data_IF_505326016376
#
_entry.id   IF_505326016376
#
_cell.length_a   1.000
_cell.length_b   1.000
_cell.length_c   1.000
_cell.angle_alpha   90.00
_cell.angle_beta   90.00
_cell.angle_gamma   90.00
#
_symmetry.space_group_name_H-M   'P 1'
#
loop_
_entity.id
_entity.type
_entity.pdbx_description
1 polymer ?
#
# COMPACT_ATOMS: atom_id res chain seq x y z
N UNK A 1 30.11 -23.98 -21.38
CA UNK A 1 28.71 -23.59 -22.18
C UNK A 1 27.98 -23.44 -21.74
N UNK A 2 27.31 -25.14 -21.71
CA UNK A 2 25.58 -24.98 -21.11
C UNK A 2 25.54 -24.80 -19.36
N UNK A 3 26.65 -24.59 -18.70
CA UNK A 3 26.53 -24.22 -17.16
C UNK A 3 25.98 -22.51 -16.96
N UNK A 4 27.00 -22.15 -17.69
CA UNK A 4 26.82 -20.07 -18.09
C UNK A 4 25.61 -20.23 -18.45
N UNK A 5 24.76 -20.98 -19.30
CA UNK A 5 23.70 -21.11 -19.89
C UNK A 5 22.60 -20.88 -18.91
N UNK A 6 22.53 -21.97 -17.76
CA UNK A 6 21.55 -22.42 -17.23
C UNK A 6 21.64 -21.66 -15.60
N UNK A 7 22.68 -21.14 -15.92
CA UNK A 7 22.74 -20.02 -14.13
C UNK A 7 22.23 -18.73 -14.89
N UNK A 8 22.18 -18.32 -16.32
CA UNK A 8 21.44 -16.95 -16.99
C UNK A 8 20.02 -17.50 -16.80
N UNK A 9 19.33 -18.70 -16.83
CA UNK A 9 17.93 -18.46 -17.40
C UNK A 9 17.30 -18.98 -15.63
N UNK A 10 18.40 -19.48 -14.30
CA UNK A 10 17.98 -19.54 -13.45
C UNK A 10 17.47 -18.17 -13.02
N UNK A 11 18.43 -17.27 -13.06
CA UNK A 11 18.96 -15.75 -12.43
C UNK A 11 17.45 -15.31 -13.61
N UNK A 12 17.12 -15.62 -14.52
CA UNK A 12 15.69 -14.57 -15.12
C UNK A 12 14.90 -14.92 -14.72
N UNK A 13 14.50 -16.38 -13.93
CA UNK A 13 13.79 -16.76 -13.77
C UNK A 13 13.31 -16.60 -12.60
N UNK A 14 14.06 -16.26 -11.41
CA UNK A 14 13.96 -15.60 -10.05
C UNK A 14 13.58 -14.09 -9.81
N UNK A 15 14.09 -13.17 -10.88
CA UNK A 15 13.86 -11.71 -11.45
C UNK A 15 12.14 -11.80 -12.15
N UNK A 16 11.91 -12.70 -12.97
CA UNK A 16 10.44 -13.02 -13.23
C UNK A 16 9.75 -13.22 -11.76
N UNK A 17 10.30 -14.36 -11.08
CA UNK A 17 9.41 -14.07 -9.75
C UNK A 17 8.96 -13.04 -8.62
N UNK A 18 10.37 -12.29 -8.66
CA UNK A 18 10.41 -11.17 -7.69
C UNK A 18 9.35 -10.35 -8.27
N UNK A 19 9.37 -10.04 -9.36
CA UNK A 19 8.20 -8.79 -10.20
C UNK A 19 6.40 -9.67 -10.14
N UNK A 20 6.79 -11.07 -10.41
CA UNK A 20 5.22 -11.23 -9.90
C UNK A 20 4.56 -11.38 -8.79
N UNK A 21 5.65 -11.43 -7.41
CA UNK A 21 5.25 -11.20 -6.03
C UNK A 21 5.17 -9.90 -5.70
N UNK A 22 6.38 -8.84 -6.33
CA UNK A 22 5.45 -7.25 -5.82
C UNK A 22 4.61 -6.87 -6.66
N UNK A 23 4.26 -7.38 -7.90
CA UNK A 23 3.42 -7.11 -8.40
C UNK A 23 1.79 -8.01 -7.64
N UNK A 24 2.03 -8.62 -7.01
CA UNK A 24 0.62 -9.27 -6.37
C UNK A 24 0.37 -9.12 -5.37
N UNK A 25 1.86 -8.32 -4.72
CA UNK A 25 1.28 -7.59 -3.32
C UNK A 25 0.72 -5.80 -3.93
N UNK A 26 1.33 -5.47 -4.60
CA UNK A 26 0.49 -3.77 -5.26
C UNK A 26 -0.88 -3.97 -5.57
N UNK A 27 -1.17 -5.37 -6.28
CA UNK A 27 -2.57 -5.37 -5.83
C UNK A 27 -3.49 -5.73 -4.83
N UNK A 28 -2.82 -6.32 -3.95
CA UNK A 28 -3.75 -6.86 -2.76
C UNK A 28 -3.77 -5.69 -2.04
N UNK A 29 -2.30 -4.76 -1.82
CA UNK A 29 -2.40 -3.59 -1.00
C UNK A 29 -2.46 -2.27 -1.85
N UNK A 30 -3.36 -2.08 -2.96
CA UNK A 30 -3.30 -0.85 -3.40
C UNK A 30 -3.39 0.28 -3.12
N UNK A 31 -3.91 0.67 -1.94
CA UNK A 31 -3.79 2.01 -1.45
C UNK A 31 -2.14 1.62 -0.49
N UNK A 32 -2.00 3.76 -0.36
CA UNK A 32 -1.06 3.86 0.53
C UNK A 32 -0.68 4.27 1.71
N UNK A 33 0.61 3.60 2.51
CA UNK A 33 0.74 4.08 3.47
C UNK A 33 1.23 5.79 3.73
N UNK A 34 1.54 6.05 5.36
CA UNK A 34 1.77 7.77 5.16
C UNK A 34 3.21 7.50 4.71
N UNK A 35 4.44 6.43 4.68
CA UNK A 35 5.47 6.77 4.38
C UNK A 35 5.95 7.11 2.64
N UNK A 36 4.60 6.24 1.96
CA UNK A 36 4.92 6.27 0.63
C UNK A 36 3.46 7.92 -0.08
N UNK A 37 2.99 8.08 0.99
CA UNK A 37 1.65 9.08 0.27
C UNK A 37 2.30 10.76 0.32
N UNK A 38 3.07 11.24 1.03
CA UNK A 38 3.30 12.40 0.54
C UNK A 38 4.44 12.27 -1.25
N UNK A 39 5.08 10.86 -1.50
CA UNK A 39 5.51 10.75 -2.36
C UNK A 39 5.25 10.68 -3.59
N UNK A 40 3.13 9.96 -3.03
CA UNK A 40 2.58 9.82 -4.15
C UNK A 40 1.55 11.18 -4.32
N UNK A 41 1.22 11.95 -3.39
CA UNK A 41 0.49 13.07 -3.70
C UNK A 41 1.30 13.90 -4.28
N UNK A 42 3.02 14.45 -3.86
CA UNK A 42 3.57 14.83 -5.83
C UNK A 42 3.85 14.36 -6.74
N UNK A 43 3.70 13.14 -6.88
CA UNK A 43 3.38 12.59 -8.00
C UNK A 43 2.44 12.55 -8.82
N UNK A 44 1.10 12.84 -8.26
CA UNK A 44 -0.43 12.92 -8.23
C UNK A 44 -0.14 14.22 -8.93
N UNK A 45 0.42 15.32 -8.32
CA UNK A 45 0.39 16.89 -8.94
C UNK A 45 1.61 16.76 -10.07
N UNK A 46 2.79 16.39 -10.20
CA UNK A 46 3.49 16.25 -11.39
C UNK A 46 3.06 15.59 -12.58
N UNK A 47 2.16 15.02 -12.32
CA UNK A 47 1.36 14.09 -13.58
C UNK A 47 -0.04 15.07 -13.99
N UNK A 48 -1.06 15.46 -13.10
CA UNK A 48 -2.20 15.97 -13.54
C UNK A 48 -1.99 17.54 -13.62
N UNK A 49 -1.05 18.20 -12.31
CA UNK A 49 -1.20 19.77 -12.54
C UNK A 49 -0.14 20.14 -12.99
N UNK A 50 1.09 19.61 -13.01
CA UNK A 50 2.44 19.83 -13.53
C UNK A 50 3.40 20.98 -13.27
N UNK A 51 3.12 22.09 -13.80
CA UNK A 51 3.43 23.79 -13.62
C UNK A 51 2.50 24.69 -12.80
N UNK A 52 1.52 24.18 -12.39
CA UNK A 52 0.70 24.75 -11.38
C UNK A 52 0.73 24.68 -10.28
N UNK A 53 2.09 25.02 -9.83
CA UNK A 53 2.47 25.03 -8.33
C UNK A 53 1.58 25.49 -7.88
N UNK A 54 0.81 26.11 -7.64
CA UNK A 54 -0.10 26.91 -6.29
C UNK A 54 -1.09 26.13 -5.97
N UNK A 55 -1.51 25.05 -6.89
CA UNK A 55 -2.43 23.23 -6.79
C UNK A 55 -1.62 22.47 -6.01
N UNK A 56 -0.52 22.11 -5.77
CA UNK A 56 0.26 21.36 -5.02
C UNK A 56 -0.10 20.71 -3.55
N UNK A 57 -0.43 20.38 -3.73
CA UNK A 57 -0.22 19.59 -1.93
C UNK A 57 0.18 19.82 -1.17
N UNK A 58 1.68 19.80 -1.75
CA UNK A 58 2.43 20.16 0.08
C UNK A 58 2.10 22.24 0.21
N UNK A 59 1.38 22.83 -0.30
CA UNK A 59 0.68 23.51 0.17
C UNK A 59 -0.53 23.87 1.09
N UNK A 60 -1.57 23.16 0.81
CA UNK A 60 -2.57 22.66 2.04
C UNK A 60 -1.88 21.85 2.86
N UNK A 61 -1.18 21.06 2.85
CA UNK A 61 -0.66 19.72 3.82
C UNK A 61 0.89 20.25 3.69
N UNK A 62 1.86 20.68 4.25
CA UNK A 62 3.49 20.90 4.72
C UNK A 62 3.40 20.13 5.87
N UNK A 63 4.11 18.67 5.39
CA UNK A 63 4.60 17.09 6.21
C UNK A 63 5.19 17.99 6.67
N UNK A 64 5.51 17.70 8.38
CA UNK A 64 6.22 17.68 9.49
C UNK A 64 7.73 17.50 9.45
N UNK A 65 8.04 17.05 7.93
CA UNK A 65 9.19 16.54 7.59
C UNK A 65 9.69 17.21 6.10
N UNK A 66 10.55 18.22 6.19
CA UNK A 66 11.39 18.43 4.12
C UNK A 66 11.49 17.26 3.94
N UNK A 67 10.77 16.59 2.29
CA UNK A 67 11.21 15.73 1.82
C UNK A 67 12.04 16.34 0.48
N UNK A 68 12.68 15.81 -0.23
CA UNK A 68 13.14 15.69 -1.60
C UNK A 68 12.32 15.85 -2.69
N UNK A 69 12.09 16.36 -3.51
CA UNK A 69 11.19 16.26 -4.58
C UNK A 69 11.55 15.25 -5.92
N UNK A 70 12.89 15.19 -5.67
CA UNK A 70 13.55 14.58 -6.63
C UNK A 70 13.34 13.31 -6.82
N UNK A 71 12.50 11.99 -5.75
CA UNK A 71 12.24 11.04 -6.18
C UNK A 71 10.44 11.04 -6.63
N UNK A 72 9.77 11.86 -6.49
CA UNK A 72 8.58 12.32 -7.32
C UNK A 72 8.32 12.70 -8.49
N UNK A 73 9.08 13.71 -8.49
CA UNK A 73 9.88 14.14 -10.63
C UNK A 73 10.70 13.14 -11.48
N UNK A 74 11.46 11.95 -10.45
CA UNK A 74 12.12 10.59 -11.69
C UNK A 74 10.86 9.62 -11.94
N UNK A 75 10.15 9.41 -11.06
CA UNK A 75 8.91 8.80 -10.86
C UNK A 75 7.50 9.48 -11.92
N UNK A 76 7.45 10.29 -11.82
CA UNK A 76 6.01 10.78 -12.82
C UNK A 76 6.92 11.07 -14.34
N UNK A 77 7.98 11.41 -14.00
CA UNK A 77 8.69 10.93 -15.52
C UNK A 77 8.89 9.86 -16.26
N UNK A 78 8.87 9.39 -15.62
CA UNK A 78 8.81 7.38 -15.79
C UNK A 78 7.49 7.09 -16.19
N UNK A 79 6.29 7.04 -15.12
CA UNK A 79 5.06 7.07 -15.34
C UNK A 79 4.29 8.02 -16.34
N UNK A 80 4.71 8.72 -16.96
CA UNK A 80 4.35 10.33 -17.60
C UNK A 80 3.24 9.06 -18.87
N UNK A 81 4.23 8.72 -19.92
CA UNK A 81 3.61 8.08 -21.14
C UNK A 81 2.68 7.04 -20.59
N UNK A 82 2.59 6.33 -19.99
CA UNK A 82 1.44 5.54 -19.63
C UNK A 82 0.33 6.36 -18.97
N UNK A 83 1.00 7.14 -18.12
CA UNK A 83 -0.16 7.48 -17.00
C UNK A 83 -1.13 9.03 -18.35
N UNK A 84 -0.54 8.97 -18.84
CA UNK A 84 -1.03 10.41 -20.39
C UNK A 84 -2.17 9.36 -21.23
N UNK A 85 -2.03 8.16 -21.37
CA UNK A 85 -2.63 7.31 -21.77
C UNK A 85 -3.72 6.72 -20.93
N UNK A 86 -3.91 6.19 -19.67
CA UNK A 86 -4.97 6.43 -19.57
C UNK A 86 -5.91 7.41 -18.90
N UNK A 87 -5.25 8.15 -18.79
CA UNK A 87 -6.13 9.48 -18.62
C UNK A 87 -6.87 9.91 -20.21
N UNK A 88 -6.06 9.88 -21.33
CA UNK A 88 -6.44 9.94 -22.55
C UNK A 88 -7.64 9.24 -22.87
N UNK A 89 -7.48 8.12 -22.26
CA UNK A 89 -8.77 6.45 -22.62
C UNK A 89 -10.48 6.88 -21.29
N UNK A 90 -9.94 8.27 -20.38
CA UNK A 90 -10.92 8.37 -19.36
C UNK A 90 -11.12 7.51 -18.50
N UNK A 91 -9.40 7.08 -17.69
CA UNK A 91 -9.24 5.57 -16.62
C UNK A 91 -9.29 6.39 -15.77
N UNK A 92 -9.91 6.00 -14.67
CA UNK A 92 -9.45 6.53 -13.49
C UNK A 92 -8.49 6.80 -12.62
N UNK A 93 -7.86 8.09 -11.82
CA UNK A 93 -6.86 8.25 -11.74
C UNK A 93 -6.88 7.09 -10.40
N UNK A 94 -7.15 6.34 -10.27
CA UNK A 94 -6.87 5.10 -8.55
C UNK A 94 -5.22 4.00 -10.03
N UNK A 95 -5.83 3.51 -10.98
CA UNK A 95 -4.89 3.07 -12.37
C UNK A 95 -3.64 3.83 -12.23
N UNK A 96 -3.62 4.81 -12.40
CA UNK A 96 -2.00 6.07 -12.13
C UNK A 96 -1.59 5.79 -11.13
N UNK A 97 -1.97 5.50 -9.96
CA UNK A 97 -1.64 5.05 -8.42
C UNK A 97 -1.08 4.34 -8.70
N UNK A 98 -1.70 3.06 -9.23
CA UNK A 98 -0.78 1.97 -9.54
C UNK A 98 0.62 1.70 -10.45
N UNK A 99 0.08 2.34 -11.30
CA UNK A 99 1.31 2.30 -12.08
C UNK A 99 2.46 3.30 -11.55
N UNK A 100 2.48 4.14 -10.90
CA UNK A 100 3.50 5.18 -9.97
C UNK A 100 3.88 4.04 -8.74
N UNK A 101 3.25 3.54 -8.33
CA UNK A 101 3.80 2.64 -7.43
C UNK A 101 4.51 1.05 -8.12
N UNK A 102 4.41 0.76 -9.17
CA UNK A 102 4.63 -0.33 -9.99
C UNK A 102 5.80 0.15 -10.31
N UNK A 103 5.87 1.17 -11.13
CA UNK A 103 7.40 2.31 -11.39
C UNK A 103 8.55 2.10 -10.45
N UNK A 104 8.04 2.36 -9.25
CA UNK A 104 8.78 2.55 -7.90
C UNK A 104 9.56 1.16 -7.45
N UNK A 105 8.49 0.27 -7.60
CA UNK A 105 8.66 -1.40 -7.42
C UNK A 105 9.88 -1.88 -8.50
N UNK A 106 9.34 -1.73 -9.49
CA UNK A 106 10.29 -2.21 -10.57
C UNK A 106 12.02 -1.01 -10.22
N UNK A 107 11.60 0.29 -10.11
CA UNK A 107 13.08 0.41 -9.87
C UNK A 107 13.80 0.51 -8.65
N UNK A 108 13.26 -0.18 -7.44
CA UNK A 108 13.63 -0.89 -6.24
C UNK A 108 14.33 -2.42 -6.95
N UNK A 109 13.68 -3.30 -7.09
CA UNK A 109 14.16 -3.94 -7.98
C UNK A 109 15.29 -4.32 -9.23
N UNK A 110 15.20 -3.41 -10.18
CA UNK A 110 16.57 -3.03 -10.75
C UNK A 110 17.63 -2.82 -9.84
N UNK A 111 17.66 -1.71 -8.77
CA UNK A 111 18.77 -1.02 -7.77
C UNK A 111 19.39 -2.33 -7.25
N UNK A 112 18.32 -2.84 -6.45
CA UNK A 112 18.52 -4.49 -5.65
C UNK A 112 19.43 -5.25 -6.59
N UNK A 113 19.06 -5.62 -7.56
CA UNK A 113 19.26 -6.43 -8.67
C UNK A 113 20.77 -6.25 -9.42
N UNK A 114 21.14 -4.70 -9.95
CA UNK A 114 22.30 -4.20 -10.10
C UNK A 114 23.16 -4.55 -9.58
N UNK A 115 22.69 -4.37 -7.74
CA UNK A 115 24.06 -4.01 -6.80
C UNK A 115 23.84 -5.43 -6.47
N UNK A 116 23.43 -6.52 -6.43
CA UNK A 116 23.76 -7.83 -6.21
C UNK A 116 24.57 -8.63 -7.37
N UNK A 117 24.70 -7.99 -8.66
CA UNK A 117 25.50 -8.15 -9.74
C UNK A 117 26.69 -7.69 -9.52
N UNK A 118 26.77 -6.41 -9.15
CA UNK A 118 28.27 -5.38 -8.78
C UNK A 118 28.86 -6.55 -8.21
N UNK A 119 28.50 -6.27 -6.61
CA UNK A 119 29.16 -7.02 -5.69
C UNK A 119 29.30 -8.61 -6.09
N UNK A 120 28.91 -9.40 -6.49
CA UNK A 120 29.39 -10.63 -6.93
C UNK A 120 30.50 -10.66 -7.66
N UNK A 121 30.60 -9.16 -8.28
CA UNK A 121 31.58 -9.53 -9.34
C UNK A 121 32.64 -8.60 -8.64
N UNK A 122 32.84 -7.97 -7.99
CA UNK A 122 33.75 -7.16 -7.30
C UNK A 122 34.51 -7.92 -5.86
N UNK A 123 33.69 -8.66 -5.20
CA UNK A 123 33.65 -9.39 -3.95
C UNK A 123 33.78 -10.93 -3.79
N UNK A 124 33.43 -11.76 -5.02
CA UNK A 124 33.45 -13.15 -5.33
C UNK A 124 32.15 -13.40 -4.27
N UNK A 125 32.06 -14.63 -4.09
CA UNK A 125 30.73 -15.08 -3.21
C UNK A 125 30.76 -14.85 -2.00
N UNK A 126 32.03 -14.44 -1.55
CA UNK A 126 32.62 -14.40 0.24
C UNK A 126 32.61 -13.26 0.92
N UNK A 127 32.47 -12.09 0.47
CA UNK A 127 32.78 -11.01 1.17
C UNK A 127 31.73 -9.53 0.76
N UNK A 128 30.55 -10.33 1.16
CA UNK A 128 29.25 -9.26 1.36
C UNK A 128 29.15 -8.79 2.74
N UNK A 129 30.17 -8.84 3.70
CA UNK A 129 30.20 -9.35 4.96
C UNK A 129 29.51 -7.49 6.07
N UNK A 130 29.80 -6.76 5.33
CA UNK A 130 29.68 -5.13 6.32
C UNK A 130 28.68 -4.15 5.81
N UNK A 131 27.82 -4.79 7.22
CA UNK A 131 26.79 -3.77 7.93
C UNK A 131 25.57 -3.84 7.44
N UNK A 132 25.05 -3.68 6.28
CA UNK A 132 23.82 -3.78 5.62
C UNK A 132 23.22 -4.78 5.33
N UNK A 133 24.24 -5.70 4.91
CA UNK A 133 23.94 -7.06 4.06
C UNK A 133 23.67 -8.28 5.01
N UNK A 134 23.46 -7.96 6.11
CA UNK A 134 23.91 -8.86 7.42
C UNK A 134 22.43 -10.02 6.90
N UNK A 135 21.38 -9.84 6.66
CA UNK A 135 19.75 -10.08 6.68
C UNK A 135 19.84 -11.08 5.53
N UNK A 136 20.41 -10.31 3.86
CA UNK A 136 20.28 -10.92 2.84
C UNK A 136 21.15 -12.01 2.98
N UNK A 137 22.73 -12.42 3.82
CA UNK A 137 23.87 -12.91 3.91
C UNK A 137 23.28 -14.00 4.72
N UNK A 138 22.63 -13.70 5.77
CA UNK A 138 21.86 -15.02 6.44
C UNK A 138 21.33 -15.66 5.82
N UNK A 139 20.35 -15.04 5.19
CA UNK A 139 19.15 -15.72 4.49
C UNK A 139 20.26 -16.64 3.17
N UNK A 140 20.85 -16.31 2.56
CA UNK A 140 22.26 -16.40 1.85
C UNK A 140 22.57 -17.93 2.47
N UNK A 141 22.94 -17.78 3.10
CA UNK A 141 24.06 -18.86 4.03
C UNK A 141 23.03 -20.30 4.30
N UNK A 142 21.74 -19.68 4.60
CA UNK A 142 20.60 -20.04 5.47
C UNK A 142 20.51 -21.44 3.77
N UNK A 143 20.29 -20.61 2.78
CA UNK A 143 19.87 -21.17 1.50
C UNK A 143 20.78 -22.56 0.83
N UNK A 144 21.72 -21.89 1.20
CA UNK A 144 23.22 -23.12 0.86
C UNK A 144 23.01 -24.41 1.88
N UNK A 145 22.62 -23.85 3.01
CA UNK A 145 22.77 -25.06 3.87
C UNK A 145 21.51 -25.52 3.39
N UNK A 146 20.32 -25.51 3.42
CA UNK A 146 18.86 -25.93 2.92
C UNK A 146 19.25 -27.04 1.57
N UNK A 147 19.85 -26.17 0.88
CA UNK A 147 20.39 -26.87 -0.68
C UNK A 147 21.04 -27.70 -0.78
N UNK A 148 21.84 -27.92 0.49
CA UNK A 148 22.75 -28.79 0.25
C UNK A 148 22.33 -30.37 1.07
N UNK A 149 21.38 -30.03 1.90
CA UNK A 149 20.64 -30.94 2.96
C UNK A 149 19.99 -31.74 1.90
N UNK A 150 18.90 -30.58 1.16
CA UNK A 150 17.97 -31.24 0.12
C UNK A 150 18.79 -32.24 -1.40
N UNK A 151 19.60 -31.93 -1.71
CA UNK A 151 20.75 -32.53 -2.95
C UNK A 151 21.01 -34.08 -1.86
N UNK A 152 21.08 -33.77 -0.96
CA UNK A 152 21.84 -35.13 -0.10
C UNK A 152 20.86 -35.92 0.76
N UNK A 153 19.43 -35.77 -0.50
CA UNK A 153 18.27 -36.66 0.73
C UNK A 153 18.30 -37.57 1.24
N UNK A 154 19.23 -38.43 -0.22
CA UNK A 154 19.24 -40.27 -0.26
C UNK A 154 20.55 -40.56 0.81
N UNK A 155 20.80 -39.70 0.97
CA UNK A 155 22.33 -40.49 1.60
C UNK A 155 22.75 -41.28 2.69
N UNK A 156 20.95 -40.57 3.58
CA UNK A 156 21.23 -41.26 5.04
C UNK A 156 19.67 -40.53 5.83
N UNK A 157 19.39 -41.29 6.90
CA UNK A 157 17.86 -40.98 7.18
C UNK A 157 17.84 -39.34 8.28
N UNK A 158 19.09 -38.99 8.45
CA UNK A 158 19.45 -37.49 8.70
C UNK A 158 19.07 -36.55 7.77
N UNK A 159 19.67 -36.90 6.75
CA UNK A 159 19.87 -35.87 5.36
C UNK A 159 18.29 -35.95 4.78
N UNK A 160 17.23 -37.31 5.59
CA UNK A 160 15.64 -37.37 4.67
C UNK A 160 14.95 -36.70 5.59
N UNK A 161 15.51 -36.58 7.19
CA UNK A 161 14.98 -36.01 8.26
C UNK A 161 15.18 -34.03 8.12
N UNK A 162 16.53 -34.18 7.91
CA UNK A 162 16.71 -32.91 7.29
C UNK A 162 15.92 -31.94 6.02
N UNK A 163 15.62 -32.67 4.90
CA UNK A 163 14.81 -32.42 4.00
C UNK A 163 13.37 -32.16 4.71
N UNK A 164 12.91 -32.68 5.52
CA UNK A 164 11.56 -32.58 5.99
C UNK A 164 11.30 -31.50 6.68
N UNK A 165 12.39 -30.96 7.72
CA UNK A 165 12.21 -29.89 8.45
C UNK A 165 12.84 -28.91 7.45
N UNK A 166 13.71 -28.72 6.17
CA UNK A 166 13.68 -27.75 5.34
C UNK A 166 12.25 -27.19 4.73
N UNK A 167 11.64 -28.65 4.04
CA UNK A 167 10.21 -28.25 2.93
C UNK A 167 9.32 -27.93 4.56
N UNK A 168 9.29 -28.21 5.64
CA UNK A 168 8.08 -27.57 6.70
C UNK A 168 7.91 -26.19 7.18
N UNK A 169 10.27 -25.65 7.00
CA UNK A 169 10.61 -24.22 7.20
C UNK A 169 10.21 -23.18 6.82
N UNK A 170 9.98 -24.37 5.05
CA UNK A 170 9.90 -23.25 3.90
C UNK A 170 8.19 -22.79 3.32
N UNK A 171 7.31 -24.21 3.81
CA UNK A 171 5.72 -23.95 4.44
C UNK A 171 5.65 -23.15 5.00
N UNK A 172 5.92 -22.78 6.16
CA UNK A 172 5.74 -22.08 7.63
C UNK A 172 5.82 -20.62 7.11
N UNK A 173 7.42 -20.44 6.42
CA UNK A 173 7.76 -18.84 6.02
C UNK A 173 6.62 -18.66 4.84
N UNK A 174 6.10 -19.20 3.87
CA UNK A 174 5.04 -19.03 2.99
C UNK A 174 3.56 -18.60 3.75
N UNK A 175 3.42 -19.27 4.35
CA UNK A 175 1.79 -19.16 5.47
C UNK A 175 2.13 -18.11 5.81
N UNK A 176 3.27 -17.71 7.06
CA UNK A 176 3.48 -16.65 7.90
C UNK A 176 3.33 -15.60 6.55
N UNK A 177 4.23 -15.20 5.84
CA UNK A 177 4.26 -14.49 5.12
C UNK A 177 2.83 -14.28 4.16
N UNK A 178 2.06 -15.21 3.66
CA UNK A 178 0.77 -14.55 3.42
C UNK A 178 -0.29 -14.31 4.04
N UNK A 179 -0.03 -14.80 5.90
CA UNK A 179 -0.54 -14.02 6.82
C UNK A 179 -0.28 -12.50 7.30
N UNK A 180 0.74 -11.89 6.99
CA UNK A 180 1.45 -10.70 7.35
C UNK A 180 1.13 -9.69 5.55
N UNK A 181 1.20 -10.67 4.19
CA UNK A 181 0.54 -9.65 3.44
C UNK A 181 -1.68 -9.59 3.83
N UNK A 182 -2.23 -10.61 4.27
CA UNK A 182 -3.48 -9.97 4.95
C UNK A 182 -3.35 -9.28 5.85
N UNK A 183 -3.03 -9.24 6.67
CA UNK A 183 -2.48 -8.47 7.94
C UNK A 183 -2.46 -6.88 7.27
N UNK A 184 -1.37 -6.33 6.19
CA UNK A 184 -1.41 -5.69 5.63
C UNK A 184 -2.23 -4.67 4.36
N UNK A 185 -3.23 -6.12 4.13
CA UNK A 185 -4.23 -5.13 3.41
C UNK A 185 -5.29 -4.46 3.87
N UNK A 186 -5.56 -5.29 5.44
CA UNK A 186 -6.79 -4.70 5.99
C UNK A 186 -5.75 -3.30 6.76
N UNK A 187 -5.04 -2.62 7.06
CA UNK A 187 -4.11 -1.79 7.36
C UNK A 187 -4.18 -0.35 6.36
N UNK A 188 -5.31 -0.44 5.43
CA UNK A 188 -5.46 0.84 4.91
C UNK A 188 -6.79 1.32 4.77
N UNK A 189 -8.06 1.86 6.23
CA UNK A 189 -9.15 2.25 6.22
C UNK A 189 -9.20 3.43 5.58
N UNK A 190 -8.61 4.40 5.02
CA UNK A 190 -8.28 5.70 4.84
C UNK A 190 -8.72 5.71 3.38
N UNK A 191 -8.33 4.68 2.30
CA UNK A 191 -8.28 4.41 0.83
C UNK A 191 -9.31 3.52 1.11
N UNK A 192 -9.67 2.87 1.83
CA UNK A 192 -11.54 1.89 1.96
C UNK A 192 -12.22 2.53 1.27
N UNK A 193 -12.46 3.83 2.59
CA UNK A 193 -13.29 4.54 2.94
C UNK A 193 -13.35 5.60 1.75
N UNK A 194 -12.28 6.06 0.91
CA UNK A 194 -12.92 6.76 -0.39
C UNK A 194 -13.40 6.57 -1.47
N UNK A 195 -12.90 5.15 -1.29
CA UNK A 195 -13.59 4.00 -2.56
C UNK A 195 -14.43 3.79 -2.15
N UNK A 196 -15.35 3.40 -0.60
CA UNK A 196 -16.65 3.24 -0.57
C UNK A 196 -17.50 4.27 -0.84
N UNK A 197 -16.95 5.71 -0.48
CA UNK A 197 -17.86 6.61 -0.47
C UNK A 197 -18.05 7.37 -1.48
N UNK A 198 -17.04 7.01 -3.01
CA UNK A 198 -17.27 7.19 -4.36
C UNK A 198 -18.14 5.65 -5.39
N UNK A 199 -18.16 4.72 -4.66
CA UNK A 199 -18.83 3.37 -5.09
C UNK A 199 -20.51 3.58 -4.51
N UNK A 200 -20.75 4.54 -3.57
CA UNK A 200 -22.01 4.95 -3.34
C UNK A 200 -22.43 6.22 -3.13
N UNK A 201 -22.20 7.10 -3.27
CA UNK A 201 -22.84 8.50 -3.93
C UNK A 201 -22.41 9.09 -5.30
N UNK A 202 -23.45 9.06 -5.83
CA UNK A 202 -23.73 9.04 -7.49
C UNK A 202 -22.53 10.21 -7.84
N UNK A 203 -21.73 10.11 -8.62
CA UNK A 203 -20.70 11.37 -9.32
C UNK A 203 -21.46 12.70 -9.64
N UNK A 204 -22.66 12.82 -9.67
CA UNK A 204 -23.41 14.32 -9.97
C UNK A 204 -23.61 15.25 -8.47
N UNK A 205 -23.53 14.61 -7.75
CA UNK A 205 -23.78 14.84 -6.53
C UNK A 205 -22.95 15.70 -5.94
N UNK A 206 -23.51 16.74 -5.57
CA UNK A 206 -22.97 18.22 -4.75
C UNK A 206 -21.78 17.61 -3.37
N UNK A 207 -20.88 16.80 -3.70
CA UNK A 207 -20.31 16.65 -2.25
C UNK A 207 -19.31 17.71 -1.99
N UNK A 208 -19.18 17.90 -0.84
CA UNK A 208 -17.55 18.45 0.02
C UNK A 208 -17.72 17.40 0.96
N UNK A 209 -16.38 16.89 1.04
CA UNK A 209 -15.81 15.79 2.03
C UNK A 209 -14.35 16.86 2.52
N UNK A 210 -14.45 16.30 4.24
CA UNK A 210 -12.98 16.70 4.43
C UNK A 210 -12.75 15.12 4.96
N UNK A 211 -11.22 15.10 4.87
CA UNK A 211 -10.48 13.91 4.97
C UNK A 211 -9.92 14.22 6.40
N UNK A 212 -9.97 13.44 7.67
CA UNK A 212 -9.02 14.02 8.68
C UNK A 212 -7.59 13.28 8.55
N UNK A 213 -6.59 13.51 9.33
CA UNK A 213 -5.24 13.43 9.26
C UNK A 213 -5.14 11.33 9.48
N UNK A 214 -6.00 10.91 10.11
CA UNK A 214 -6.26 9.34 10.44
C UNK A 214 -6.54 8.63 9.27
N UNK A 215 -7.10 9.17 8.16
CA UNK A 215 -7.71 8.65 7.13
C UNK A 215 -6.61 9.08 5.97
N UNK A 216 -6.35 10.45 6.26
CA UNK A 216 -5.45 10.61 5.14
C UNK A 216 -4.05 10.10 5.19
N UNK A 217 -3.38 9.24 6.28
CA UNK A 217 -2.26 8.59 6.73
C UNK A 217 -2.69 6.78 6.67
N UNK A 218 -3.92 6.51 6.55
CA UNK A 218 -4.47 4.90 5.70
C UNK A 218 -4.62 4.82 4.64
N UNK A 219 -4.29 6.04 3.79
CA UNK A 219 -4.65 5.32 1.99
C UNK A 219 -5.23 6.20 1.24
N UNK A 220 -5.33 7.51 1.68
CA UNK A 220 -5.91 8.64 0.67
C UNK A 220 -4.70 9.43 0.14
N UNK A 221 -4.95 9.40 -1.31
CA UNK A 221 -4.36 10.41 -1.86
C UNK A 221 -5.18 10.80 -2.83
N UNK A 222 -4.56 12.26 -4.04
CA UNK A 222 -5.37 13.12 -4.92
C UNK A 222 -5.50 11.71 -6.02
N UNK A 223 -4.96 10.88 -5.99
CA UNK A 223 -5.38 9.74 -6.89
C UNK A 223 -6.87 8.84 -7.03
N UNK A 224 -7.09 9.24 -5.43
CA UNK A 224 -8.33 8.50 -5.35
C UNK A 224 -9.32 9.92 -5.33
N UNK A 225 -9.23 11.23 -5.40
CA UNK A 225 -10.12 11.97 -5.86
C UNK A 225 -10.90 11.89 -7.42
N UNK A 226 -11.86 10.64 -7.22
CA UNK A 226 -12.54 10.31 -8.72
C UNK A 226 -13.42 11.51 -9.52
N UNK A 227 -13.73 12.02 -8.30
CA UNK A 227 -15.14 12.72 -8.92
C UNK A 227 -14.77 14.80 -8.99
N UNK A 228 -14.55 14.95 -10.31
CA UNK A 228 -13.97 16.25 -9.91
C UNK A 228 -14.80 17.39 -9.68
N UNK A 229 -16.09 17.08 -9.82
CA UNK A 229 -17.31 18.09 -9.25
C UNK A 229 -17.18 18.22 -7.69
N UNK A 230 -16.31 17.04 -6.87
CA UNK A 230 -16.63 16.80 -5.83
C UNK A 230 -15.80 18.30 -4.95
N UNK A 231 -15.81 18.41 -3.55
CA UNK A 231 -14.60 19.20 -2.93
C UNK A 231 -14.00 18.18 -1.79
N UNK A 232 -12.68 18.30 -2.10
CA UNK A 232 -12.11 17.39 -1.00
C UNK A 232 -10.57 18.17 -0.48
N UNK A 233 -11.12 18.53 1.06
CA UNK A 233 -10.86 19.49 2.02
C UNK A 233 -9.93 18.39 2.84
N UNK A 234 -8.64 18.88 3.20
CA UNK A 234 -7.45 18.06 4.04
C UNK A 234 -7.29 19.08 5.28
N UNK A 235 -7.99 20.47 5.36
CA UNK A 235 -7.19 21.14 6.32
C UNK A 235 -7.62 20.61 7.68
N UNK A 236 -6.43 21.02 8.48
CA UNK A 236 -6.31 20.44 10.08
C UNK A 236 -6.94 21.11 10.92
N UNK A 237 -7.29 22.39 10.58
CA UNK A 237 -7.61 23.67 11.30
C UNK A 237 -9.24 23.70 11.97
N UNK A 238 -9.62 22.37 11.18
CA UNK A 238 -11.11 22.04 11.34
C UNK A 238 -11.85 21.86 13.16
N UNK A 239 -11.97 22.75 13.41
CA UNK A 239 -13.16 22.90 14.63
C UNK A 239 -14.57 22.54 14.48
N UNK A 240 -14.98 20.89 15.56
CA UNK A 240 -16.21 20.89 15.32
C UNK A 240 -17.28 21.49 15.73
N UNK A 241 -17.15 22.54 16.82
CA UNK A 241 -18.31 23.37 16.83
C UNK A 241 -18.91 24.62 15.94
N UNK A 242 -17.59 24.85 15.36
CA UNK A 242 -17.38 26.51 14.30
C UNK A 242 -17.78 25.59 12.27
N UNK A 243 -17.06 24.53 12.55
CA UNK A 243 -17.33 24.46 10.71
C UNK A 243 -17.61 23.12 10.80
N UNK A 244 -18.49 22.58 11.45
CA UNK A 244 -19.23 20.89 11.45
C UNK A 244 -20.14 20.74 10.12
N UNK A 245 -20.95 21.95 9.87
CA UNK A 245 -21.29 22.21 8.84
C UNK A 245 -21.17 22.43 7.41
N UNK A 246 -20.08 22.73 7.44
CA UNK A 246 -19.52 23.41 6.20
C UNK A 246 -18.99 22.15 5.06
N UNK A 247 -19.00 20.63 5.37
CA UNK A 247 -18.67 19.66 4.49
C UNK A 247 -19.65 18.45 4.71
N UNK A 248 -20.00 18.18 3.73
CA UNK A 248 -21.27 17.11 3.36
C UNK A 248 -21.16 15.85 4.03
N UNK A 249 -19.72 15.59 4.38
CA UNK A 249 -18.98 13.93 4.38
C UNK A 249 -17.99 14.26 5.25
N UNK A 250 -17.59 13.67 6.27
CA UNK A 250 -16.28 13.56 7.15
C UNK A 250 -15.80 12.00 7.23
N UNK A 251 -14.98 11.75 6.58
CA UNK A 251 -14.03 10.65 6.96
C UNK A 251 -13.07 11.30 7.89
N UNK A 252 -13.03 10.34 8.88
CA UNK A 252 -12.67 10.37 10.35
C UNK A 252 -12.30 9.49 10.81
N UNK A 253 -11.38 9.66 12.18
CA UNK A 253 -10.89 8.69 13.25
C UNK A 253 -12.17 8.42 14.04
N UNK A 254 -12.42 6.75 14.20
CA UNK A 254 -13.39 6.48 15.12
C UNK A 254 -13.10 6.46 16.52
N UNK A 255 -13.52 7.96 16.69
CA UNK A 255 -13.38 8.31 18.56
C UNK A 255 -15.03 8.67 18.89
N UNK A 256 -15.07 8.08 19.95
CA UNK A 256 -16.69 8.23 19.89
C UNK A 256 -16.91 9.95 20.79
N UNK A 257 -15.70 10.24 21.58
CA UNK A 257 -15.72 11.81 21.87
C UNK A 257 -16.29 12.75 20.83
N UNK A 258 -14.97 12.56 19.78
CA UNK A 258 -15.35 13.14 18.40
C UNK A 258 -16.66 13.31 17.54
N UNK A 259 -17.33 12.01 17.57
CA UNK A 259 -18.32 11.87 16.55
C UNK A 259 -19.59 12.20 17.44
N UNK A 260 -19.49 12.16 18.93
CA UNK A 260 -20.51 12.98 19.69
C UNK A 260 -21.08 14.38 19.24
N UNK A 261 -19.46 14.65 18.60
CA UNK A 261 -20.21 16.38 18.56
C UNK A 261 -20.85 16.53 17.41
N UNK A 262 -20.68 15.82 15.88
CA UNK A 262 -21.56 15.57 15.28
C UNK A 262 -22.56 15.09 15.01
N UNK A 263 -23.32 14.57 16.07
CA UNK A 263 -24.65 13.88 16.28
C UNK A 263 -25.69 14.60 15.67
N UNK A 264 -25.18 15.78 15.80
CA UNK A 264 -26.76 16.88 15.44
C UNK A 264 -26.36 17.23 14.18
N UNK A 265 -25.72 17.14 13.10
CA UNK A 265 -25.53 17.62 12.05
C UNK A 265 -25.32 16.26 11.18
N UNK A 266 -24.50 15.23 11.65
CA UNK A 266 -24.09 13.62 10.57
C UNK A 266 -24.76 12.83 11.01
N UNK A 267 -24.62 11.84 10.19
CA UNK A 267 -24.91 10.66 11.24
C UNK A 267 -23.82 9.66 10.08
N UNK A 268 -23.77 8.61 10.96
CA UNK A 268 -22.67 7.57 10.69
C UNK A 268 -22.92 6.86 9.47
N UNK A 269 -22.28 6.74 8.25
CA UNK A 269 -22.79 5.93 6.42
C UNK A 269 -22.40 4.79 7.18
N UNK A 270 -20.44 5.08 7.22
CA UNK A 270 -19.85 3.88 7.29
C UNK A 270 -19.13 3.54 8.53
N UNK A 271 -19.16 2.48 8.93
CA UNK A 271 -17.86 2.06 9.69
C UNK A 271 -16.80 1.66 8.95
N UNK A 272 -15.82 1.68 9.04
CA UNK A 272 -14.38 1.23 8.51
C UNK A 272 -13.38 0.64 9.57
N UNK A 273 -13.43 -0.80 8.92
CA UNK A 273 -12.49 -1.69 9.65
C UNK A 273 -11.38 -1.52 9.43
N UNK A 274 -10.11 -1.28 10.71
CA UNK A 274 -9.05 -1.25 10.05
C UNK A 274 -7.95 -2.92 10.87
N UNK A 275 -7.10 -2.78 10.72
CA UNK A 275 -6.13 -4.25 11.24
C UNK A 275 -6.05 -3.32 13.01
N UNK A 276 -6.13 -4.21 13.49
CA UNK A 276 -5.60 -4.26 15.09
C UNK A 276 -4.50 -4.83 15.90
N UNK A 277 -4.48 -6.47 15.41
CA UNK A 277 -4.20 -7.26 15.75
C UNK A 277 -4.08 -8.86 15.08
N UNK A 278 -3.49 -9.85 16.15
CA UNK A 278 -4.20 -10.83 16.09
C UNK A 278 -4.54 -11.54 16.67
N UNK A 279 -5.52 -12.52 16.72
CA UNK A 279 -6.43 -13.32 17.59
C UNK A 279 -5.94 -14.56 17.54
N UNK A 280 -6.08 -15.29 18.24
CA UNK A 280 -5.70 -16.73 19.01
C UNK A 280 -7.16 -17.31 19.07
N UNK A 281 -7.38 -18.17 18.60
CA UNK A 281 -8.94 -19.69 19.15
C UNK A 281 -8.87 -20.62 18.34
N UNK A 282 -8.24 -22.00 19.31
CA UNK A 282 -8.18 -23.11 19.09
C UNK A 282 -9.51 -23.74 18.63
N UNK A 283 -10.44 -22.86 18.44
CA UNK A 283 -12.08 -23.84 17.75
C UNK A 283 -11.65 -23.73 16.57
N UNK A 284 -10.98 -22.41 15.89
CA UNK A 284 -10.69 -22.13 13.97
C UNK A 284 -9.48 -23.09 14.04
N UNK A 285 -9.35 -23.10 12.83
CA UNK A 285 -8.75 -23.78 11.91
C UNK A 285 -8.16 -22.83 10.42
N UNK A 286 -7.06 -21.89 10.62
CA UNK A 286 -6.06 -22.11 11.49
C UNK A 286 -6.02 -21.19 12.93
N UNK A 287 -6.00 -21.25 13.83
CA UNK A 287 -6.08 -21.25 15.37
C UNK A 287 -5.89 -19.58 15.33
N UNK A 288 -5.11 -18.74 14.36
CA UNK A 288 -4.86 -17.40 14.27
C UNK A 288 -5.65 -16.81 13.23
N UNK A 289 -6.45 -15.58 13.73
CA UNK A 289 -7.03 -15.27 13.06
C UNK A 289 -6.33 -13.29 13.35
N UNK A 290 -7.09 -12.70 12.13
CA UNK A 290 -6.85 -10.83 12.27
C UNK A 290 -8.37 -10.68 12.60
N UNK A 291 -7.70 -9.98 13.66
CA UNK A 291 -8.85 -9.18 14.86
C UNK A 291 -8.64 -7.57 13.94
N UNK A 292 -10.03 -7.11 13.52
CA UNK A 292 -10.08 -5.90 13.21
C UNK A 292 -10.80 -5.05 13.56
N UNK A 293 -10.77 -4.05 14.02
CA UNK A 293 -11.80 -2.98 14.53
C UNK A 293 -12.02 -1.89 13.63
N UNK A 294 -13.04 -0.92 14.03
CA UNK A 294 -13.45 0.05 13.16
C UNK A 294 -12.32 1.42 13.81
N UNK A 295 -11.67 1.78 12.80
CA UNK A 295 -10.80 2.45 12.86
C UNK A 295 -11.10 4.08 12.41
N UNK A 296 -12.15 3.82 10.98
CA UNK A 296 -12.70 5.46 10.58
C UNK A 296 -14.29 4.84 10.59
N UNK A 297 -14.48 6.12 10.45
CA UNK A 297 -16.04 6.49 10.32
C UNK A 297 -16.67 7.15 8.86
N UNK A 298 -17.53 7.36 8.38
CA UNK A 298 -17.89 7.79 7.09
C UNK A 298 -19.03 8.59 7.69
N UNK A 299 -19.07 9.72 7.57
CA UNK A 299 -20.18 10.65 8.39
C UNK A 299 -20.76 11.23 7.10
N UNK A 300 -22.32 11.40 7.03
CA UNK A 300 -23.21 11.77 6.21
C UNK A 300 -24.52 12.74 6.95
N UNK A 301 -24.56 14.06 6.27
CA UNK A 301 -25.49 15.00 6.67
C UNK A 301 -26.29 14.60 6.73
N UNK A 302 -27.42 14.58 8.19
CA UNK A 302 -28.90 13.74 8.08
C UNK A 302 -29.35 14.34 7.19
N UNK A 303 -29.83 14.98 6.49
CA UNK A 303 -30.79 15.58 5.21
C UNK A 303 -30.41 15.10 4.32
N UNK A 304 -28.87 14.93 3.87
CA UNK A 304 -28.79 13.90 2.69
C UNK A 304 -29.14 12.45 2.58
N UNK A 305 -29.05 12.01 3.87
CA UNK A 305 -29.44 10.65 4.34
C UNK A 305 -30.90 10.30 4.06
N UNK A 306 -31.64 10.85 5.04
CA UNK A 306 -33.29 11.00 4.71
C UNK A 306 -33.65 11.27 3.54
N UNK A 307 -32.91 12.15 2.58
CA UNK A 307 -33.69 11.96 0.71
C UNK A 307 -33.27 10.87 0.29
N UNK A 308 -31.88 10.53 0.53
CA UNK A 308 -31.65 9.08 0.19
C UNK A 308 -32.47 8.07 0.22
N UNK A 309 -33.06 7.95 1.27
CA UNK A 309 -34.19 7.25 2.41
C UNK A 309 -36.07 7.40 1.42
N UNK A 310 -35.48 8.72 1.27
CA UNK A 310 -37.25 8.92 0.62
C UNK A 310 -37.09 8.15 -1.34
N UNK A 311 -36.16 8.19 -1.93
CA UNK A 311 -35.76 7.89 -3.34
C UNK A 311 -35.33 6.57 -3.27
N UNK A 312 -34.92 5.77 -2.87
CA UNK A 312 -34.97 4.00 -2.16
C UNK A 312 -36.03 3.83 -2.09
#
# INVERSE_FOLDING_TARGET
>A
MAEKSRDVEREMLLLVLLVLFASLHLLICPFTKVEESFNMQAAHDLLYHRLQLDKYDHHEFPGVVPRTFVGPLFLSLLSAPAASILSALDVSKFYSQLLVRGCLGLCVIYALWKLQKEVRKQFGSTELRFIIYTFPVLNIIAAIGCSSIMINYRKSVLYKLGSLIVITHLLVNACYTGMLLYASHHNYPGGVAMQKLHETVPPATAVSVHIDVASAQTGVTRFLELNPSWRYDKREDLKPDVESNAHTHYLMEMNPVYILQYRNTHSIMFNISGFNGIGFNLSQVPPFYIKTETKLVVLEKIYMRNENMRKG
#
